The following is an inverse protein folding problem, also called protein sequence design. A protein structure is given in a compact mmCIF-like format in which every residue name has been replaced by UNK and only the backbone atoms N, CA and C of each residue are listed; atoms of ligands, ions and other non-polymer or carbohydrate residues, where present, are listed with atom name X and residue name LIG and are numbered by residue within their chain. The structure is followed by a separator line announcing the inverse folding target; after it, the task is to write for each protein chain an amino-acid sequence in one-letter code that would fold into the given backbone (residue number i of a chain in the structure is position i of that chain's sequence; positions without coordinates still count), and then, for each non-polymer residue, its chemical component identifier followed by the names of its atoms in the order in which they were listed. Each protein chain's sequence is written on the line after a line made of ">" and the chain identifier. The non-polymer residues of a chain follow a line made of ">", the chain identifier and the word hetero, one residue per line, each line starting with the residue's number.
data_IF_489797273572
#
_entry.id   IF_489797273572
#
_cell.length_a   1.000
_cell.length_b   1.000
_cell.length_c   1.000
_cell.angle_alpha   90.00
_cell.angle_beta   90.00
_cell.angle_gamma   90.00
#
_symmetry.space_group_name_H-M   'P 1'
#
loop_
_entity.id
_entity.type
_entity.pdbx_description
1 polymer ?
#
# COMPACT_ATOMS: atom_id res chain seq x y z
N UNK A 1 -47.30 -0.33 12.62
CA UNK A 1 -46.22 -0.47 11.24
C UNK A 1 -45.21 0.71 10.78
N UNK A 2 -43.75 0.47 11.33
CA UNK A 2 -42.40 0.67 10.72
C UNK A 2 -41.24 0.81 12.06
N UNK A 3 -40.32 -0.47 11.46
CA UNK A 3 -39.30 -1.03 11.96
C UNK A 3 -38.44 0.27 12.35
N UNK A 4 -37.78 0.43 13.19
CA UNK A 4 -36.53 1.11 13.63
C UNK A 4 -35.28 -0.08 13.74
N UNK A 5 -34.42 -0.03 13.10
CA UNK A 5 -33.72 -1.05 13.41
C UNK A 5 -32.75 -0.04 14.29
N UNK A 6 -32.46 -0.19 15.47
CA UNK A 6 -31.61 0.45 16.23
C UNK A 6 -29.91 -0.37 16.06
N UNK A 7 -29.21 0.76 15.46
CA UNK A 7 -27.92 -0.37 15.75
C UNK A 7 -27.21 -0.31 17.03
N UNK A 8 -26.65 -1.70 16.55
CA UNK A 8 -25.53 -2.65 17.42
C UNK A 8 -24.42 -1.49 17.84
N UNK A 9 -24.65 -0.89 19.07
CA UNK A 9 -23.15 -0.10 19.67
C UNK A 9 -22.48 -1.08 20.71
N UNK A 10 -21.25 -0.58 20.64
CA UNK A 10 -20.44 -1.29 21.55
C UNK A 10 -20.19 -2.59 21.78
N UNK A 11 -19.57 -3.41 21.03
CA UNK A 11 -18.89 -4.35 21.40
C UNK A 11 -17.09 -4.30 21.04
N UNK A 12 -16.53 -4.27 22.20
CA UNK A 12 -15.37 -4.42 21.99
C UNK A 12 -14.38 -2.73 21.69
N UNK A 13 -13.90 -2.14 22.81
CA UNK A 13 -12.58 -1.51 22.66
C UNK A 13 -11.18 -2.10 22.65
N UNK A 14 -10.18 -2.63 21.68
CA UNK A 14 -9.28 -2.41 21.44
C UNK A 14 -8.90 -2.52 19.75
N UNK A 15 -10.10 -3.01 18.68
CA UNK A 15 -9.85 -3.32 17.36
C UNK A 15 -9.41 -2.11 16.56
N UNK A 16 -10.08 -1.10 16.68
CA UNK A 16 -10.98 0.07 15.85
C UNK A 16 -9.46 0.91 15.62
N UNK A 17 -8.52 1.21 16.38
CA UNK A 17 -7.41 2.01 16.14
C UNK A 17 -6.62 1.49 15.03
N UNK A 18 -6.24 0.05 15.26
CA UNK A 18 -5.16 -0.54 14.47
C UNK A 18 -5.96 -1.28 13.09
N UNK A 19 -7.19 -1.22 13.41
CA UNK A 19 -8.04 -1.85 11.81
C UNK A 19 -7.57 -0.39 10.81
N UNK A 20 -8.29 0.96 11.40
CA UNK A 20 -8.23 1.90 10.54
C UNK A 20 -6.58 2.18 10.30
N UNK A 21 -5.66 2.16 11.13
CA UNK A 21 -4.37 2.28 10.68
C UNK A 21 -4.03 1.24 9.37
N UNK A 22 -4.25 -0.05 9.47
CA UNK A 22 -3.94 -0.91 7.95
C UNK A 22 -4.93 -0.59 7.24
N UNK A 23 -6.67 -0.25 7.09
CA UNK A 23 -6.85 0.09 6.08
C UNK A 23 -6.42 1.74 5.53
N UNK A 24 -5.98 2.60 6.00
CA UNK A 24 -5.58 4.13 5.87
C UNK A 24 -4.29 3.04 5.15
N UNK A 25 -3.07 2.65 5.77
CA UNK A 25 -1.93 1.97 5.03
C UNK A 25 -1.89 1.23 3.73
N UNK A 26 -2.81 0.65 3.50
CA UNK A 26 -3.19 -0.09 2.37
C UNK A 26 -3.58 0.91 1.66
N UNK A 27 -4.84 1.88 1.81
CA UNK A 27 -4.98 3.05 0.66
C UNK A 27 -3.68 3.84 0.04
N UNK A 28 -2.70 4.01 1.05
CA UNK A 28 -1.57 5.08 0.87
C UNK A 28 -0.49 3.46 0.07
N UNK A 29 -0.48 2.32 0.23
CA UNK A 29 0.47 1.75 -0.82
C UNK A 29 -0.13 1.79 -2.11
N UNK A 30 -1.92 1.68 -2.08
CA UNK A 30 -2.44 1.85 -3.43
C UNK A 30 -1.91 3.28 -4.36
N UNK A 31 -2.20 3.94 -3.57
CA UNK A 31 -1.85 5.48 -4.20
C UNK A 31 -0.23 5.57 -4.51
N UNK A 32 0.88 4.74 -3.48
CA UNK A 32 1.90 4.54 -4.31
C UNK A 32 2.19 3.66 -5.73
N UNK A 33 1.70 2.45 -5.63
CA UNK A 33 1.48 2.38 -6.73
C UNK A 33 0.98 2.46 -7.96
N UNK A 34 -0.16 3.47 -8.07
CA UNK A 34 -0.30 4.13 -8.66
C UNK A 34 0.64 5.25 -9.62
N UNK A 35 1.05 6.01 -8.59
CA UNK A 35 2.09 6.69 -9.06
C UNK A 35 3.46 5.65 -9.76
N UNK A 36 3.91 4.93 -9.21
CA UNK A 36 4.92 4.13 -9.61
C UNK A 36 4.65 3.65 -10.92
N UNK A 37 3.45 3.31 -11.11
CA UNK A 37 2.85 2.54 -12.76
C UNK A 37 2.58 3.64 -13.68
N UNK A 38 2.36 4.75 -13.25
CA UNK A 38 2.26 6.46 -14.07
C UNK A 38 3.77 6.34 -14.32
N UNK A 39 4.79 6.42 -13.53
CA UNK A 39 6.54 6.86 -13.66
C UNK A 39 7.28 5.52 -14.65
N UNK A 40 6.69 4.33 -14.47
CA UNK A 40 7.23 3.10 -15.28
C UNK A 40 6.67 3.40 -16.45
N UNK A 41 5.60 3.83 -16.87
CA UNK A 41 4.79 4.02 -18.02
C UNK A 41 5.65 5.10 -18.48
N UNK A 42 6.01 6.03 -18.18
CA UNK A 42 6.34 7.50 -18.61
C UNK A 42 8.37 7.22 -18.83
N UNK A 43 8.70 6.22 -17.96
CA UNK A 43 10.00 6.06 -18.47
C UNK A 43 10.43 5.09 -19.17
N UNK A 44 9.19 3.99 -20.03
CA UNK A 44 9.03 3.05 -20.69
C UNK A 44 9.10 4.20 -22.04
N UNK A 45 8.28 5.24 -22.22
CA UNK A 45 7.74 6.17 -23.18
C UNK A 45 8.88 7.40 -24.01
N UNK A 46 9.59 7.75 -22.85
CA UNK A 46 10.87 8.71 -22.96
C UNK A 46 12.35 7.96 -22.75
N UNK A 47 13.38 8.11 -23.08
CA UNK A 47 14.60 7.80 -22.16
C UNK A 47 15.37 8.64 -21.47
N UNK A 48 14.34 8.71 -20.53
CA UNK A 48 15.07 9.16 -18.85
C UNK A 48 14.84 10.71 -18.83
N UNK A 49 13.73 11.69 -19.35
CA UNK A 49 13.89 12.73 -19.05
C UNK A 49 13.01 12.49 -17.71
N UNK A 50 12.80 11.90 -17.52
CA UNK A 50 11.65 11.87 -15.82
C UNK A 50 12.54 11.18 -14.34
N UNK A 51 13.96 11.14 -14.30
CA UNK A 51 14.77 10.06 -13.50
C UNK A 51 14.46 10.60 -12.27
N UNK A 52 14.41 11.90 -11.68
CA UNK A 52 14.19 11.81 -10.13
C UNK A 52 12.50 11.96 -9.91
N UNK A 53 11.26 12.01 -10.10
CA UNK A 53 10.35 11.06 -10.11
C UNK A 53 10.03 9.98 -10.12
N UNK A 54 11.04 8.74 -10.70
CA UNK A 54 11.22 7.54 -11.02
C UNK A 54 11.83 7.32 -9.89
N UNK A 55 13.49 8.13 -9.12
CA UNK A 55 13.95 7.77 -8.32
C UNK A 55 13.39 7.87 -6.93
N UNK A 56 12.25 8.91 -7.15
CA UNK A 56 10.97 9.37 -5.69
C UNK A 56 10.34 8.03 -6.01
N UNK A 57 9.67 6.95 -7.02
CA UNK A 57 8.92 6.41 -6.81
C UNK A 57 9.12 4.90 -6.77
N UNK A 58 10.26 4.95 -7.01
CA UNK A 58 11.36 3.80 -6.38
C UNK A 58 11.29 3.61 -4.85
N UNK A 59 11.78 4.55 -4.09
CA UNK A 59 11.98 4.95 -2.72
C UNK A 59 11.04 4.95 -2.39
N UNK A 60 9.45 5.35 -2.51
CA UNK A 60 8.25 5.32 -2.05
C UNK A 60 7.95 4.02 -1.51
N UNK A 61 8.36 3.08 -2.97
CA UNK A 61 8.34 1.40 -3.01
C UNK A 61 8.63 0.99 -2.11
N UNK A 62 9.68 1.29 -1.67
CA UNK A 62 10.70 0.76 -0.61
C UNK A 62 10.12 1.42 0.71
N UNK A 63 10.00 2.25 1.07
CA UNK A 63 9.85 2.88 2.17
C UNK A 63 8.55 1.95 2.44
N UNK A 64 7.62 2.16 1.62
CA UNK A 64 5.81 1.14 1.82
C UNK A 64 6.78 -0.14 2.33
N UNK A 65 7.01 -1.03 1.74
CA UNK A 65 7.63 -2.27 1.44
C UNK A 65 8.17 -2.29 3.33
N UNK A 66 9.37 -1.24 4.02
CA UNK A 66 9.58 -1.34 5.48
C UNK A 66 8.42 -1.28 6.39
N UNK A 67 7.48 0.01 5.87
CA UNK A 67 6.59 0.33 6.97
C UNK A 67 5.72 -0.60 6.88
N UNK A 68 4.95 -1.65 6.33
CA UNK A 68 4.51 -2.70 5.79
C UNK A 68 5.00 -3.94 6.89
N UNK A 69 6.27 -4.02 6.83
CA UNK A 69 7.04 -4.97 8.04
C UNK A 69 6.51 -4.59 9.03
N UNK A 70 7.14 -3.11 9.69
CA UNK A 70 6.97 -2.70 11.21
C UNK A 70 5.31 -2.96 11.16
N UNK A 71 4.18 -2.22 10.57
CA UNK A 71 2.88 -2.71 10.55
C UNK A 71 2.22 -4.25 11.01
N UNK A 72 3.03 -5.20 10.11
CA UNK A 72 2.61 -6.30 9.97
C UNK A 72 2.41 -7.02 11.51
N UNK A 73 3.59 -6.63 12.17
CA UNK A 73 3.67 -6.89 13.61
C UNK A 73 2.68 -6.76 14.35
N UNK A 74 2.16 -5.88 14.39
CA UNK A 74 1.50 -5.07 15.07
C UNK A 74 -0.68 -5.78 14.82
N UNK A 75 -0.36 -6.48 13.75
CA UNK A 75 -1.93 -6.91 13.34
C UNK A 75 -1.99 -8.60 13.29
N UNK A 76 -3.11 -8.93 13.30
CA UNK A 76 -3.67 -9.94 13.33
C UNK A 76 -3.34 -11.09 12.06
N UNK A 77 -4.03 -12.43 12.04
CA UNK A 77 -3.73 -13.49 10.93
C UNK A 77 -4.32 -13.06 9.73
N UNK A 78 -5.65 -12.14 9.76
CA UNK A 78 -6.54 -11.94 8.48
C UNK A 78 -5.67 -10.66 7.92
N UNK A 79 -5.46 -9.51 9.04
CA UNK A 79 -4.74 -8.08 8.37
C UNK A 79 -3.02 -8.38 7.49
N UNK A 80 -2.37 -9.51 8.55
CA UNK A 80 -1.08 -10.05 7.88
C UNK A 80 -1.13 -10.58 6.76
N UNK A 81 -2.22 -11.39 6.33
CA UNK A 81 -2.40 -12.03 5.02
C UNK A 81 -2.71 -10.83 3.70
N UNK A 82 -3.86 -9.95 4.15
CA UNK A 82 -4.29 -8.22 3.66
C UNK A 82 -2.47 -8.09 3.17
N UNK A 83 -1.79 -7.53 3.96
CA UNK A 83 -0.66 -6.82 3.89
C UNK A 83 0.58 -7.62 3.14
N UNK A 84 0.60 -8.83 3.57
CA UNK A 84 1.55 -9.88 2.81
C UNK A 84 1.50 -10.10 1.38
N UNK A 85 -0.07 -9.60 0.95
CA UNK A 85 -0.46 -9.71 -0.66
C UNK A 85 -0.16 -8.21 -1.09
N UNK A 86 -0.37 -7.09 -0.01
CA UNK A 86 0.18 -5.88 -0.33
C UNK A 86 1.67 -5.50 -0.95
N UNK A 87 2.18 -6.23 -0.21
CA UNK A 87 3.99 -6.44 -0.16
C UNK A 87 4.71 -7.30 -1.48
N UNK A 88 4.00 -8.66 -1.59
CA UNK A 88 4.28 -8.62 -3.13
C UNK A 88 4.07 -8.06 -3.97
N UNK A 89 2.96 -7.23 -4.25
CA UNK A 89 2.55 -6.15 -5.60
C UNK A 89 3.52 -4.87 -5.56
N UNK A 90 4.18 -4.22 -4.26
CA UNK A 90 5.00 -3.39 -3.86
C UNK A 90 6.43 -4.09 -4.30
N UNK A 91 6.48 -5.27 -4.35
CA UNK A 91 7.65 -6.19 -4.67
C UNK A 91 7.45 -6.41 -5.71
N UNK A 92 7.06 -6.71 -6.89
CA UNK A 92 7.12 -6.66 -7.84
C UNK A 92 7.42 -5.87 -9.03
N UNK A 93 6.37 -4.26 -8.53
CA UNK A 93 6.68 -3.39 -9.66
C UNK A 93 7.76 -2.95 -8.92
N UNK A 94 8.30 -2.56 -7.87
CA UNK A 94 9.96 -2.08 -7.25
C UNK A 94 10.77 -2.98 -8.49
N UNK A 95 10.51 -4.18 -8.70
CA UNK A 95 11.48 -4.95 -9.49
C UNK A 95 11.41 -4.96 -11.17
N UNK A 96 10.11 -4.57 -11.79
CA UNK A 96 10.06 -4.30 -13.16
C UNK A 96 10.20 -2.89 -13.23
N UNK A 97 10.48 -1.93 -12.42
CA UNK A 97 11.40 -0.74 -12.53
C UNK A 97 12.80 -0.64 -12.07
N UNK A 98 12.72 -1.19 -11.67
CA UNK A 98 15.02 -2.02 -11.49
C UNK A 98 15.63 -2.30 -12.72
N UNK A 99 14.36 -3.28 -13.43
CA UNK A 99 14.89 -3.91 -14.62
C UNK A 99 15.08 -3.51 -15.59
N UNK A 100 13.78 -2.16 -15.79
CA UNK A 100 13.42 -1.19 -16.67
C UNK A 100 14.78 -0.02 -17.22
N UNK A 101 15.60 0.31 -15.65
CA UNK A 101 16.38 1.36 -15.86
C UNK A 101 17.85 0.69 -16.39
N UNK A 102 17.80 -0.88 -16.63
CA UNK A 102 19.46 -1.36 -17.26
C UNK A 102 19.42 -1.73 -18.55
#
# INVERSE_FOLDING_TARGET
>A
MRTLKMDNFLGGGKTMATRQSVDEFLQHCEDVIRFAKEQYNEAQRQEHDNDIEYMNAQQMLEQAVNDLAHLALSCNAQQREQLHRMRLQLEQLQNDMILLDH
#
